data_IF_958489380095
#
_entry.id   IF_958489380095
#
_cell.length_a   1.000
_cell.length_b   1.000
_cell.length_c   1.000
_cell.angle_alpha   90.00
_cell.angle_beta   90.00
_cell.angle_gamma   90.00
#
_symmetry.space_group_name_H-M   'P 1'
#
loop_
_entity.id
_entity.type
_entity.pdbx_description
1 polymer ?
#
# COMPACT_ATOMS: atom_id res chain seq x y z
N UNK A 1 -25.51 -7.42 -15.06
CA UNK A 1 -25.53 -6.36 -14.71
C UNK A 1 -25.39 -5.88 -16.68
N UNK A 2 -25.35 -4.96 -17.41
CA UNK A 2 -25.25 -4.21 -17.90
C UNK A 2 -23.56 -3.64 -18.57
N UNK A 3 -23.00 -4.10 -19.68
CA UNK A 3 -21.60 -3.63 -19.69
C UNK A 3 -21.70 -2.31 -19.44
N UNK A 4 -22.50 -1.35 -20.08
CA UNK A 4 -22.19 0.09 -20.50
C UNK A 4 -22.16 0.15 -18.57
N UNK A 5 -22.54 -0.01 -17.86
CA UNK A 5 -22.61 -0.06 -16.28
C UNK A 5 -20.98 -0.16 -15.33
N UNK A 6 -20.87 -1.14 -16.00
CA UNK A 6 -19.15 -1.76 -15.70
C UNK A 6 -18.29 -0.98 -16.49
N UNK A 7 -18.85 -0.72 -17.74
CA UNK A 7 -17.96 0.66 -18.29
C UNK A 7 -17.54 2.24 -17.45
N UNK A 8 -19.31 2.42 -17.08
CA UNK A 8 -19.02 3.98 -16.44
C UNK A 8 -18.32 3.65 -14.84
N UNK A 9 -18.34 2.39 -14.39
CA UNK A 9 -17.69 2.41 -13.56
C UNK A 9 -16.14 2.95 -13.50
N UNK A 10 -15.72 2.11 -14.25
CA UNK A 10 -14.49 1.91 -14.90
C UNK A 10 -14.11 3.30 -15.02
N UNK A 11 -15.02 4.03 -15.87
CA UNK A 11 -14.56 5.83 -15.97
C UNK A 11 -14.56 6.12 -15.10
N UNK A 12 -15.20 6.31 -13.87
CA UNK A 12 -15.17 7.01 -12.71
C UNK A 12 -14.10 6.80 -12.32
N UNK A 13 -13.68 5.64 -11.87
CA UNK A 13 -12.46 5.15 -11.58
C UNK A 13 -11.14 5.62 -11.77
N UNK A 14 -11.02 5.57 -13.42
CA UNK A 14 -10.20 5.71 -14.36
C UNK A 14 -9.70 7.49 -13.74
N UNK A 15 -11.35 8.31 -13.93
CA UNK A 15 -11.22 9.52 -13.74
C UNK A 15 -10.42 9.86 -12.47
N UNK A 16 -10.43 9.40 -11.13
CA UNK A 16 -9.78 9.28 -10.14
C UNK A 16 -7.92 9.39 -10.35
N UNK A 17 -7.86 8.43 -10.42
CA UNK A 17 -6.53 7.55 -10.69
C UNK A 17 -6.02 8.08 -12.07
N UNK A 18 -5.74 8.72 -13.11
CA UNK A 18 -5.40 9.09 -14.37
C UNK A 18 -5.40 10.64 -14.46
N UNK A 19 -4.41 11.17 -14.99
CA UNK A 19 -4.47 12.94 -15.42
C UNK A 19 -5.42 13.21 -16.36
N UNK A 20 -6.43 14.18 -16.35
CA UNK A 20 -7.43 14.59 -17.66
C UNK A 20 -6.91 14.31 -18.82
N UNK A 21 -5.59 14.94 -19.26
CA UNK A 21 -5.08 14.59 -20.64
C UNK A 21 -4.25 13.01 -20.91
N UNK A 22 -4.14 12.15 -20.18
CA UNK A 22 -4.10 11.02 -20.62
C UNK A 22 -4.88 10.49 -20.31
N UNK A 23 -6.21 10.59 -19.50
CA UNK A 23 -7.33 10.20 -19.89
C UNK A 23 -8.22 10.42 -21.12
N UNK A 24 -8.13 11.29 -21.45
CA UNK A 24 -8.72 11.78 -22.78
C UNK A 24 -8.25 10.76 -24.04
N UNK A 25 -6.47 11.16 -24.08
CA UNK A 25 -5.75 10.02 -25.24
C UNK A 25 -6.29 8.62 -24.75
N UNK A 26 -6.43 8.19 -23.73
CA UNK A 26 -6.45 6.83 -23.78
C UNK A 26 -7.94 6.44 -24.02
N UNK A 27 -8.82 7.05 -23.44
CA UNK A 27 -10.51 6.96 -23.75
C UNK A 27 -10.49 7.24 -24.89
N UNK A 28 -9.82 8.31 -26.42
CA UNK A 28 -9.82 8.20 -27.92
C UNK A 28 -9.29 7.34 -28.51
N UNK A 29 -8.59 6.59 -28.06
CA UNK A 29 -7.77 5.13 -28.79
C UNK A 29 -8.70 4.06 -28.30
N UNK A 30 -9.36 3.95 -27.46
CA UNK A 30 -10.36 2.69 -27.44
C UNK A 30 -11.49 3.05 -27.85
N UNK A 31 -12.51 4.38 -28.11
CA UNK A 31 -13.46 4.24 -28.28
C UNK A 31 -14.13 3.68 -29.65
N UNK A 32 -13.59 3.36 -30.49
CA UNK A 32 -13.70 2.38 -32.11
C UNK A 32 -14.21 1.01 -31.57
N UNK A 33 -13.60 0.71 -30.17
CA UNK A 33 -13.70 -1.19 -30.03
C UNK A 33 -14.69 -1.13 -29.70
N UNK A 34 -15.30 -2.97 -29.78
CA UNK A 34 -16.52 -3.07 -28.97
C UNK A 34 -16.67 -2.88 -27.13
N UNK A 35 -17.60 -2.85 -27.14
CA UNK A 35 -17.54 -2.30 -25.52
C UNK A 35 -17.08 -3.25 -24.44
N UNK A 36 -16.76 -5.13 -25.08
CA UNK A 36 -16.04 -6.07 -24.17
C UNK A 36 -14.76 -5.48 -23.76
N UNK A 37 -13.97 -4.82 -25.12
CA UNK A 37 -13.10 -5.13 -25.07
C UNK A 37 -12.27 -3.79 -24.55
N UNK A 38 -13.16 -2.54 -24.66
CA UNK A 38 -12.97 -1.57 -24.12
C UNK A 38 -13.10 -1.39 -22.29
N UNK A 39 -13.88 -2.27 -22.32
CA UNK A 39 -13.92 -2.93 -20.41
C UNK A 39 -12.37 -3.55 -20.51
N UNK A 40 -11.97 -4.44 -20.90
CA UNK A 40 -10.63 -5.01 -20.99
C UNK A 40 -9.22 -3.66 -20.80
N UNK A 41 -9.39 -3.05 -21.70
CA UNK A 41 -8.46 -1.91 -21.96
C UNK A 41 -8.83 -1.25 -20.61
N UNK A 42 -9.70 -0.70 -19.78
CA UNK A 42 -10.07 -0.30 -18.99
C UNK A 42 -9.57 -0.58 -17.71
N UNK A 43 -9.79 -1.87 -17.70
CA UNK A 43 -9.22 -3.10 -16.77
C UNK A 43 -7.73 -3.37 -16.71
N UNK A 44 -7.13 -3.11 -17.57
CA UNK A 44 -5.86 -3.61 -17.69
C UNK A 44 -5.04 -1.75 -17.33
N UNK A 45 -5.63 -0.51 -17.65
CA UNK A 45 -4.84 0.40 -17.14
C UNK A 45 -5.06 0.70 -15.55
N UNK A 46 -6.17 0.07 -15.12
CA UNK A 46 -6.43 0.75 -13.75
C UNK A 46 -5.83 -0.58 -13.15
N UNK A 47 -5.18 -2.12 -13.50
CA UNK A 47 -4.44 -3.11 -13.03
C UNK A 47 -2.74 -2.26 -13.28
N UNK A 48 -2.60 -1.59 -14.19
CA UNK A 48 -1.09 -0.80 -14.50
C UNK A 48 -0.95 0.49 -13.51
N UNK A 49 -1.82 1.23 -13.47
CA UNK A 49 -1.91 2.31 -12.14
C UNK A 49 -1.74 1.40 -10.97
N UNK A 50 -2.31 -0.01 -10.31
CA UNK A 50 -1.87 -0.61 -8.78
C UNK A 50 -0.70 -0.93 -8.95
N UNK A 51 0.17 -1.82 -9.74
CA UNK A 51 1.01 -2.40 -9.42
C UNK A 51 2.09 -1.09 -9.82
N UNK A 52 2.04 -0.23 -10.62
CA UNK A 52 2.55 1.28 -10.38
C UNK A 52 2.68 1.96 -8.88
N UNK A 53 1.46 1.75 -8.54
CA UNK A 53 1.35 2.61 -7.27
C UNK A 53 2.09 1.72 -6.30
N UNK A 54 2.22 -0.12 -6.25
CA UNK A 54 2.77 -0.48 -5.08
C UNK A 54 4.36 -0.62 -5.60
N UNK A 55 4.89 -0.48 -6.81
CA UNK A 55 6.12 -0.44 -7.27
C UNK A 55 6.92 0.85 -6.23
N UNK A 56 6.40 2.46 -6.78
CA UNK A 56 6.60 3.35 -6.19
C UNK A 56 6.72 3.61 -5.18
N UNK A 57 5.82 2.83 -4.19
CA UNK A 57 5.63 2.72 -2.97
C UNK A 57 6.70 2.11 -1.77
N UNK A 58 7.19 1.14 -2.64
CA UNK A 58 8.05 -0.05 -1.56
C UNK A 58 8.86 0.48 -1.57
N UNK A 59 9.55 1.51 -1.91
CA UNK A 59 11.02 2.59 -0.86
C UNK A 59 10.51 2.82 0.48
N UNK A 60 8.91 3.81 0.49
CA UNK A 60 8.44 4.15 1.65
C UNK A 60 8.47 2.86 2.67
N UNK A 61 7.86 1.72 2.13
CA UNK A 61 7.41 0.36 3.06
C UNK A 61 8.47 -0.01 3.34
N UNK A 62 9.96 -0.11 3.18
CA UNK A 62 11.12 -0.19 3.47
C UNK A 62 11.74 0.76 4.59
N UNK A 63 11.30 1.93 3.74
CA UNK A 63 11.87 2.79 5.28
C UNK A 63 10.86 2.79 6.56
N UNK A 64 9.93 2.45 6.38
CA UNK A 64 8.91 1.67 7.54
C UNK A 64 9.40 0.61 8.55
N UNK A 65 9.96 0.12 7.58
CA UNK A 65 10.67 -1.44 8.51
C UNK A 65 11.77 -0.71 9.13
N UNK A 66 12.51 -0.30 8.24
CA UNK A 66 13.85 0.48 8.68
C UNK A 66 13.49 1.20 10.49
N UNK A 67 13.03 2.39 9.69
CA UNK A 67 12.32 3.02 10.96
C UNK A 67 11.58 2.10 12.15
N UNK A 68 11.04 0.83 12.10
CA UNK A 68 10.57 0.06 13.41
C UNK A 68 12.06 -0.83 13.86
N UNK A 69 12.65 -0.66 13.25
CA UNK A 69 14.12 -1.47 13.67
C UNK A 69 15.16 -0.70 14.14
N UNK A 70 14.84 0.64 13.80
CA UNK A 70 15.78 1.28 14.38
C UNK A 70 14.63 1.55 15.85
N UNK A 71 13.68 1.77 15.73
CA UNK A 71 13.07 2.38 17.06
C UNK A 71 12.93 0.97 17.96
N UNK A 72 13.26 -0.24 17.49
CA UNK A 72 13.25 -1.69 18.57
C UNK A 72 15.05 -1.28 19.03
N UNK A 73 15.66 -1.19 18.37
CA UNK A 73 17.18 -0.64 18.95
C UNK A 73 17.49 -0.22 19.82
N UNK A 74 16.41 1.27 20.11
CA UNK A 74 16.38 2.21 20.94
C UNK A 74 16.02 1.53 22.32
N UNK A 75 14.61 1.03 22.07
CA UNK A 75 14.28 0.40 23.49
C UNK A 75 14.90 -0.67 24.39
N UNK A 76 15.35 -1.75 23.13
CA UNK A 76 16.06 -2.78 23.90
C UNK A 76 17.53 -2.44 24.52
N UNK A 77 18.60 -1.44 24.35
CA UNK A 77 19.39 -0.69 24.73
C UNK A 77 18.95 0.08 26.48
N UNK A 78 17.95 0.21 26.25
CA UNK A 78 17.50 0.83 27.63
C UNK A 78 17.21 0.05 28.94
N UNK A 79 17.34 -1.24 28.31
CA UNK A 79 17.10 -2.41 29.68
C UNK A 79 18.24 -2.75 29.75
N UNK A 80 19.32 -2.72 29.56
CA UNK A 80 20.79 -3.08 30.10
C UNK A 80 21.83 -2.51 30.41
N UNK A 81 21.82 -1.31 30.26
CA UNK A 81 22.78 -0.38 31.22
C UNK A 81 22.68 0.00 32.73
N UNK A 82 23.05 -0.80 33.85
CA UNK A 82 23.51 0.10 34.65
C UNK A 82 24.74 1.04 35.06
N UNK A 83 24.70 2.11 34.26
CA UNK A 83 25.79 2.99 34.88
C UNK A 83 25.16 4.64 34.82
N UNK A 84 24.87 5.21 35.36
CA UNK A 84 24.86 6.38 36.36
C UNK A 84 25.07 7.31 35.27
N UNK A 85 24.02 8.44 34.62
CA UNK A 85 24.61 9.67 34.16
C UNK A 85 23.74 9.41 32.95
N UNK A 86 22.78 10.13 32.42
CA UNK A 86 22.03 10.47 30.93
C UNK A 86 21.30 9.31 30.54
N UNK A 87 20.41 8.30 31.24
CA UNK A 87 19.25 7.95 31.08
C UNK A 87 18.10 8.91 30.55
N UNK A 88 18.23 9.95 29.83
CA UNK A 88 17.36 10.63 29.03
C UNK A 88 16.33 9.54 27.65
N UNK A 89 15.31 8.59 28.54
CA UNK A 89 14.42 8.00 28.14
C UNK A 89 13.43 8.55 27.00
N UNK A 90 13.87 10.17 26.08
CA UNK A 90 12.95 10.65 25.47
C UNK A 90 13.10 10.36 24.11
N UNK A 91 12.58 9.45 23.50
CA UNK A 91 12.62 9.55 21.97
C UNK A 91 12.88 10.58 21.24
N UNK A 92 14.19 10.57 20.48
CA UNK A 92 14.37 12.22 19.91
C UNK A 92 13.47 12.75 19.36
N UNK A 93 13.14 14.19 18.90
CA UNK A 93 12.45 14.87 17.84
C UNK A 93 12.62 14.20 16.41
N UNK A 94 13.55 14.06 15.84
CA UNK A 94 13.60 13.66 14.94
C UNK A 94 13.10 12.08 14.40
N UNK A 95 13.43 11.36 15.40
CA UNK A 95 12.45 9.77 15.32
C UNK A 95 10.90 10.00 15.38
N UNK A 96 10.76 10.62 16.06
CA UNK A 96 9.49 11.18 16.58
C UNK A 96 8.32 11.55 15.27
N UNK A 97 9.27 12.46 14.30
CA UNK A 97 9.06 13.41 13.18
C UNK A 97 8.81 12.22 11.93
N UNK A 98 9.96 11.15 11.97
CA UNK A 98 10.55 9.78 11.03
C UNK A 98 9.11 9.11 11.34
N UNK A 99 8.99 9.13 12.78
CA UNK A 99 7.66 8.05 12.95
C UNK A 99 6.19 8.09 12.65
N UNK A 100 6.01 9.11 12.84
CA UNK A 100 4.68 10.19 12.39
C UNK A 100 4.76 9.71 10.78
N UNK A 101 5.59 10.30 9.88
CA UNK A 101 5.66 10.30 8.45
C UNK A 101 5.36 8.71 7.87
N UNK A 102 6.34 7.60 8.73
CA UNK A 102 5.69 6.59 8.19
C UNK A 102 4.81 6.08 8.40
N UNK A 103 3.64 6.61 9.38
CA UNK A 103 2.39 6.40 10.04
C UNK A 103 1.42 6.89 9.45
N UNK A 104 1.44 8.04 9.15
CA UNK A 104 1.15 8.53 7.62
C UNK A 104 0.76 8.12 6.47
N UNK A 105 1.97 7.76 5.99
CA UNK A 105 2.31 7.33 4.11
C UNK A 105 1.85 5.65 4.34
N UNK A 106 1.68 4.75 5.49
CA UNK A 106 1.35 3.74 5.48
C UNK A 106 -0.09 3.64 5.70
N UNK A 107 -0.67 4.56 6.28
CA UNK A 107 -1.86 4.84 6.20
C UNK A 107 -2.81 5.37 4.67
N UNK A 108 -1.95 5.97 4.10
CA UNK A 108 -2.23 6.65 2.52
C UNK A 108 -2.31 5.45 1.85
N UNK A 109 -1.11 4.97 1.92
CA UNK A 109 -1.13 3.24 1.06
C UNK A 109 -2.13 2.66 0.52
N UNK A 110 -2.65 2.14 2.39
CA UNK A 110 -3.72 1.20 2.95
C UNK A 110 -4.74 1.59 2.34
N UNK A 111 -5.42 3.30 2.63
CA UNK A 111 -6.37 3.69 1.54
C UNK A 111 -6.00 3.94 0.13
N UNK A 112 -5.59 4.00 -0.41
CA UNK A 112 -5.22 3.87 -2.23
C UNK A 112 -5.56 2.40 -2.52
N UNK A 113 -4.75 1.57 -2.14
CA UNK A 113 -4.66 0.45 -2.46
C UNK A 113 -6.13 -0.44 -1.95
N UNK A 114 -6.55 -0.15 -1.06
CA UNK A 114 -7.88 -0.75 -0.36
C UNK A 114 -9.04 -0.64 -1.52
N UNK A 115 -8.89 0.68 -1.86
CA UNK A 115 -9.81 1.47 -2.73
C UNK A 115 -9.52 0.83 -4.07
N UNK A 116 -8.61 0.69 -4.82
CA UNK A 116 -8.47 -0.08 -5.69
C UNK A 116 -8.45 -1.55 -6.15
N UNK A 117 -8.11 -2.17 -5.11
CA UNK A 117 -8.50 -3.61 -4.94
C UNK A 117 -10.22 -3.91 -4.89
N UNK A 118 -11.16 -3.12 -3.72
CA UNK A 118 -12.66 -3.26 -3.87
C UNK A 118 -12.82 -2.94 -5.59
N UNK A 119 -12.35 -1.83 -6.19
CA UNK A 119 -13.01 -1.19 -7.49
C UNK A 119 -12.69 -2.89 -8.64
N UNK A 120 -11.12 -3.63 -8.31
CA UNK A 120 -10.90 -4.70 -8.86
C UNK A 120 -12.07 -6.05 -9.12
N UNK A 121 -12.04 -6.23 -7.50
CA UNK A 121 -12.81 -7.44 -7.30
C UNK A 121 -14.19 -7.11 -7.13
N UNK A 122 -14.45 -5.77 -7.38
CA UNK A 122 -15.82 -6.06 -8.07
C UNK A 122 -16.42 -5.96 -9.40
N UNK A 123 -15.03 -5.69 -10.27
CA UNK A 123 -15.09 -5.75 -11.65
C UNK A 123 -14.95 -7.58 -11.94
N UNK A 124 -14.16 -8.22 -11.27
CA UNK A 124 -14.14 -9.43 -11.20
C UNK A 124 -15.32 -10.55 -10.90
N UNK A 125 -16.30 -9.85 -9.87
CA UNK A 125 -17.50 -10.82 -9.76
C UNK A 125 -18.72 -10.40 -10.71
N UNK A 126 -18.59 -8.98 -11.48
CA UNK A 126 -19.70 -8.40 -12.37
C UNK A 126 -19.66 -8.93 -14.01
N UNK A 127 -17.98 -8.53 -14.21
CA UNK A 127 -17.49 -9.03 -15.79
C UNK A 127 -16.95 -10.30 -15.61
N UNK A 128 -17.64 -11.43 -16.95
CA UNK A 128 -16.63 -11.93 -17.43
C UNK A 128 -15.77 -12.16 -18.04
N UNK A 129 -14.47 -11.95 -17.16
CA UNK A 129 -13.32 -11.61 -17.87
C UNK A 129 -12.53 -12.70 -18.74
N UNK A 130 -12.42 -12.36 -20.00
CA UNK A 130 -11.95 -12.83 -20.25
C UNK A 130 -10.43 -13.92 -19.76
N UNK A 131 -10.33 -15.25 -20.02
CA UNK A 131 -8.90 -15.43 -19.65
C UNK A 131 -7.53 -15.00 -20.66
N UNK A 132 -7.73 -15.19 -21.90
CA UNK A 132 -6.61 -14.93 -22.54
C UNK A 132 -7.29 -13.14 -23.43
N UNK A 133 -6.19 -12.36 -23.29
CA UNK A 133 -6.88 -11.18 -24.13
C UNK A 133 -5.85 -10.52 -24.79
N UNK A 134 -6.58 -10.22 -26.33
CA UNK A 134 -5.59 -9.63 -27.48
C UNK A 134 -5.88 -8.33 -27.39
N UNK A 135 -4.70 -7.22 -27.54
CA UNK A 135 -5.43 -5.80 -27.91
C UNK A 135 -5.95 -5.67 -28.97
N UNK A 136 -6.60 -4.58 -28.99
CA UNK A 136 -7.18 -4.20 -30.66
C UNK A 136 -7.48 -5.26 -31.44
N UNK A 137 -7.97 -5.88 -31.33
CA UNK A 137 -8.63 -7.34 -32.50
C UNK A 137 -9.70 -6.60 -32.68
N UNK A 138 -10.26 -6.48 -33.89
CA UNK A 138 -11.50 -6.16 -34.41
C UNK A 138 -11.72 -7.15 -34.54
N UNK A 139 -12.89 -7.77 -34.26
CA UNK A 139 -14.09 -8.94 -34.63
C UNK A 139 -14.82 -8.63 -35.74
N UNK A 140 -14.07 -8.41 -37.13
CA UNK A 140 -14.58 -8.62 -38.57
C UNK A 140 -14.19 -9.67 -38.98
N UNK A 141 -15.06 -11.30 -38.30
CA UNK A 141 -14.89 -12.16 -38.87
C UNK A 141 -16.92 -12.27 -38.98
N UNK A 142 -17.12 -12.11 -39.77
CA UNK A 142 -19.01 -12.75 -40.63
C UNK A 142 -18.47 -11.58 -42.30
N UNK A 143 -18.79 -13.28 -43.38
CA UNK A 143 -19.12 -12.95 -44.15
C UNK A 143 -17.80 -13.63 -45.89
N UNK A 144 -18.67 -15.12 -45.78
CA UNK A 144 -18.24 -15.82 -46.78
C UNK A 144 -19.03 -14.70 -48.25
N UNK A 145 -17.63 -14.50 -49.39
CA UNK A 145 -18.02 -15.36 -50.31
C UNK A 145 -17.24 -15.01 -51.83
N UNK A 146 -16.78 -15.59 -52.55
CA UNK A 146 -16.02 -15.41 -53.68
C UNK A 146 -16.46 -14.67 -54.88
N UNK A 147 -15.39 -13.78 -55.72
CA UNK A 147 -15.04 -14.37 -56.95
C UNK A 147 -13.92 -13.49 -57.49
N UNK A 148 -13.67 -13.85 -58.03
CA UNK A 148 -12.15 -13.96 -59.00
C UNK A 148 -12.82 -12.59 -59.93
N UNK A 149 -10.97 -12.01 -60.56
CA UNK A 149 -10.12 -11.90 -61.31
C UNK A 149 -9.93 -10.35 -61.65
N UNK A 150 -8.89 -10.33 -62.35
CA UNK A 150 -8.14 -9.30 -62.90
C UNK A 150 -7.12 -7.61 -61.80
N UNK A 151 -5.55 -8.57 -62.02
CA UNK A 151 -4.84 -8.41 -63.21
C UNK A 151 -4.34 -7.08 -63.18
N UNK A 152 -3.01 -7.14 -62.68
CA UNK A 152 -2.06 -5.67 -63.25
C UNK A 152 -0.97 -5.73 -62.22
N UNK A 153 -0.14 -6.33 -63.01
CA UNK A 153 1.31 -6.45 -62.57
C UNK A 153 2.40 -5.42 -61.99
N UNK A 154 3.10 -5.03 -61.13
CA UNK A 154 3.93 -3.99 -60.67
C UNK A 154 5.14 -4.88 -60.21
N UNK A 155 6.27 -5.04 -60.01
CA UNK A 155 7.54 -5.00 -60.11
C UNK A 155 7.73 -6.42 -58.34
N UNK A 156 7.37 -7.39 -58.84
CA UNK A 156 7.88 -8.21 -57.14
C UNK A 156 9.59 -7.96 -57.26
N UNK A 157 9.82 -8.14 -55.93
CA UNK A 157 11.42 -8.19 -55.39
C UNK A 157 11.42 -9.35 -54.48
N UNK A 158 11.50 -10.56 -53.75
CA UNK A 158 11.83 -11.75 -53.06
C UNK A 158 11.91 -11.46 -52.03
N UNK A 159 11.31 -12.05 -50.92
CA UNK A 159 11.58 -13.05 -50.01
C UNK A 159 10.15 -13.89 -49.91
N UNK A 160 9.98 -15.20 -50.22
CA UNK A 160 9.25 -15.96 -49.69
C UNK A 160 9.81 -16.41 -48.72
N UNK A 161 9.01 -16.75 -47.30
CA UNK A 161 9.03 -17.66 -46.57
C UNK A 161 7.97 -17.67 -45.71
N UNK A 162 7.09 -18.84 -45.89
CA UNK A 162 6.35 -19.63 -43.94
C UNK A 162 5.08 -18.43 -43.82
N UNK A 163 4.18 -18.96 -44.24
CA UNK A 163 2.81 -19.19 -43.40
C UNK A 163 3.03 -19.90 -42.21
N UNK A 164 3.76 -19.16 -41.25
CA UNK A 164 3.98 -19.91 -40.36
C UNK A 164 3.50 -19.08 -39.02
N UNK A 165 2.43 -19.09 -38.22
CA UNK A 165 2.56 -18.95 -36.78
C UNK A 165 2.55 -17.74 -36.35
N UNK A 166 1.32 -16.82 -36.76
CA UNK A 166 1.33 -15.66 -35.92
C UNK A 166 1.01 -15.70 -34.40
N UNK A 167 2.08 -16.19 -33.30
CA UNK A 167 2.57 -15.58 -32.37
C UNK A 167 0.88 -15.42 -31.53
N UNK A 168 0.86 -16.68 -30.27
CA UNK A 168 0.56 -16.16 -29.05
C UNK A 168 0.97 -15.45 -28.51
N UNK A 169 2.65 -14.87 -28.39
CA UNK A 169 2.95 -13.54 -28.14
C UNK A 169 2.46 -12.36 -27.77
N UNK A 170 1.27 -11.98 -28.28
CA UNK A 170 0.50 -10.94 -27.85
C UNK A 170 -0.61 -10.96 -27.03
N UNK A 171 -0.92 -12.20 -26.47
CA UNK A 171 -2.28 -12.67 -25.69
C UNK A 171 -1.86 -12.15 -24.33
N UNK A 172 -2.62 -12.01 -23.30
CA UNK A 172 -2.32 -11.26 -21.86
C UNK A 172 -3.27 -12.23 -21.09
N UNK A 173 -2.91 -13.02 -19.96
CA UNK A 173 -3.44 -13.90 -19.12
C UNK A 173 -3.99 -13.34 -18.20
N UNK A 174 -5.26 -12.55 -18.90
CA UNK A 174 -5.96 -10.96 -18.26
C UNK A 174 -6.37 -11.02 -16.91
N UNK A 175 -6.96 -12.16 -16.37
CA UNK A 175 -7.57 -12.90 -15.35
C UNK A 175 -6.67 -13.35 -14.60
N UNK A 176 -6.40 -14.33 -14.88
CA UNK A 176 -4.71 -14.50 -13.88
C UNK A 176 -3.85 -13.20 -13.00
N UNK A 177 -3.69 -12.27 -14.43
CA UNK A 177 -2.89 -11.09 -13.61
C UNK A 177 -3.78 -10.43 -12.79
N UNK A 178 -5.03 -10.23 -13.03
CA UNK A 178 -5.86 -9.91 -12.20
C UNK A 178 -5.91 -9.93 -10.86
N UNK A 179 -6.01 -11.55 -10.78
CA UNK A 179 -6.01 -12.61 -9.17
C UNK A 179 -4.52 -12.54 -8.72
N UNK A 180 -3.67 -12.45 -9.31
CA UNK A 180 -2.06 -12.15 -8.99
C UNK A 180 -1.99 -10.58 -7.94
N UNK A 181 -2.56 -9.59 -8.79
CA UNK A 181 -2.22 -8.02 -8.66
C UNK A 181 -2.91 -7.69 -7.10
N UNK A 182 -4.69 -8.57 -7.30
CA UNK A 182 -5.58 -8.47 -6.06
C UNK A 182 -4.51 -8.93 -4.61
N UNK A 183 -4.25 -10.05 -5.10
CA UNK A 183 -2.88 -10.86 -4.29
C UNK A 183 -1.53 -9.71 -3.46
N UNK A 184 -1.00 -9.14 -4.46
CA UNK A 184 -0.46 -8.17 -4.05
C UNK A 184 -0.97 -7.27 -3.49
N UNK A 185 -2.00 -6.10 -4.13
CA UNK A 185 -2.31 -5.61 -3.29
C UNK A 185 -2.97 -5.71 -1.40
N UNK A 186 -3.42 -6.92 -0.91
CA UNK A 186 -3.61 -7.42 0.00
C UNK A 186 -2.78 -7.85 0.92
N UNK A 187 -1.75 -8.50 0.37
CA UNK A 187 0.11 -8.27 1.02
C UNK A 187 0.47 -7.06 1.74
N UNK A 188 0.50 -6.02 0.48
CA UNK A 188 0.92 -4.79 0.77
C UNK A 188 0.09 -3.86 1.76
N UNK A 189 -1.10 -4.11 1.85
CA UNK A 189 -1.97 -3.37 3.06
C UNK A 189 -1.72 -4.26 3.91
N UNK A 190 -1.68 -5.52 4.49
CA UNK A 190 -1.30 -6.23 5.78
C UNK A 190 -0.38 -5.94 6.17
N UNK A 191 0.96 -5.86 5.34
CA UNK A 191 2.54 -5.34 5.24
C UNK A 191 2.19 -3.81 6.32
N UNK A 192 1.45 -2.96 5.50
CA UNK A 192 1.15 -1.36 6.24
C UNK A 192 0.96 -1.85 7.50
N UNK A 193 -0.49 -2.72 7.87
CA UNK A 193 -0.98 -2.51 8.77
C UNK A 193 -0.42 -3.27 9.87
N UNK A 194 0.31 -4.17 9.87
CA UNK A 194 1.41 -4.73 10.68
C UNK A 194 2.37 -3.76 10.77
N UNK A 195 3.23 -3.25 10.05
CA UNK A 195 4.16 -2.03 10.61
C UNK A 195 3.48 -0.94 11.19
N UNK A 196 2.59 -0.53 11.06
CA UNK A 196 1.68 0.46 12.36
C UNK A 196 1.94 -0.16 13.73
N UNK A 197 0.80 -1.29 13.39
CA UNK A 197 0.77 -2.12 14.56
C UNK A 197 1.99 -2.44 15.24
N UNK A 198 3.26 -3.16 14.88
CA UNK A 198 4.05 -2.98 15.84
C UNK A 198 4.99 -1.47 15.91
N UNK A 199 4.66 -0.51 15.47
CA UNK A 199 5.39 0.99 15.85
C UNK A 199 4.58 1.16 17.19
N UNK A 200 2.93 1.18 16.56
CA UNK A 200 1.98 1.71 17.84
C UNK A 200 2.44 0.85 19.01
N UNK A 201 2.81 -0.60 19.44
CA UNK A 201 2.63 -1.03 20.26
C UNK A 201 4.19 -0.72 20.59
N UNK A 202 5.14 -0.54 20.24
CA UNK A 202 6.88 -0.24 20.99
C UNK A 202 6.62 1.06 21.07
N UNK A 203 5.57 2.39 20.76
CA UNK A 203 5.80 3.63 21.23
C UNK A 203 5.03 3.22 22.76
N UNK A 204 3.77 2.68 22.80
CA UNK A 204 3.30 2.20 24.01
C UNK A 204 4.11 1.66 25.19
N UNK A 205 5.12 0.90 24.70
CA UNK A 205 6.10 -0.05 25.49
C UNK A 205 7.39 1.29 26.01
N UNK A 206 7.62 1.84 25.46
CA UNK A 206 8.40 3.22 25.11
C UNK A 206 8.00 3.79 26.62
N UNK A 207 6.85 4.56 26.43
CA UNK A 207 6.08 5.72 27.22
C UNK A 207 5.63 5.29 28.02
N UNK A 208 5.47 3.76 28.44
CA UNK A 208 5.14 3.20 29.57
C UNK A 208 6.03 2.98 30.60
N UNK A 209 7.21 2.85 30.20
CA UNK A 209 8.57 2.55 30.82
C UNK A 209 8.81 3.78 31.23
N UNK A 210 9.00 4.96 30.62
CA UNK A 210 9.23 6.54 30.95
C UNK A 210 7.79 6.74 32.05
N UNK A 211 7.03 6.31 32.10
CA UNK A 211 6.26 6.96 33.05
C UNK A 211 6.57 6.32 34.50
N UNK A 212 6.60 4.46 34.65
CA UNK A 212 7.23 4.27 35.39
C UNK A 212 8.54 4.35 36.29
N UNK A 213 9.48 5.11 35.85
CA UNK A 213 10.96 5.77 36.07
C UNK A 213 10.69 7.12 36.41
N UNK A 214 9.64 7.81 36.11
CA UNK A 214 8.90 9.16 36.93
C UNK A 214 8.49 9.28 38.53
N UNK A 215 8.01 7.97 38.45
CA UNK A 215 6.59 7.84 40.06
C UNK A 215 7.71 7.02 40.40
N UNK A 216 8.72 6.04 40.41
CA UNK A 216 8.85 4.93 41.82
C UNK A 216 10.06 5.79 42.03
N UNK A 217 10.75 6.92 41.74
CA UNK A 217 11.78 7.34 42.30
C UNK A 217 11.09 8.56 43.67
N UNK A 218 10.26 9.10 43.65
CA UNK A 218 9.98 9.79 44.66
C UNK A 218 9.12 9.04 46.04
N UNK A 219 8.53 8.09 45.43
CA UNK A 219 8.07 7.28 46.86
C UNK A 219 9.01 6.34 47.18
N UNK A 220 10.29 5.42 46.80
CA UNK A 220 10.88 4.76 47.54
C UNK A 220 11.95 6.28 48.95
N UNK A 221 11.75 7.32 48.44
CA UNK A 221 12.96 8.69 49.24
C UNK A 221 12.00 8.96 49.98
N UNK A 222 10.43 8.97 50.41
CA UNK A 222 10.12 9.19 51.88
C UNK A 222 9.68 8.40 52.24
N UNK A 223 9.78 7.24 52.47
CA UNK A 223 9.54 5.80 53.03
C UNK A 223 10.44 5.85 53.98
N UNK A 224 11.84 6.60 54.10
CA UNK A 224 13.04 6.36 55.06
C UNK A 224 13.46 7.49 56.01
N UNK A 225 13.16 8.62 55.87
CA UNK A 225 12.86 10.08 56.87
C UNK A 225 12.16 9.42 58.41
N UNK A 226 12.73 8.44 58.83
CA UNK A 226 12.31 8.88 60.57
C UNK A 226 12.51 9.85 60.95
N UNK A 227 11.40 10.01 62.02
CA UNK A 227 10.68 11.48 62.60
C UNK A 227 11.55 11.90 63.26
N UNK A 228 12.55 13.13 63.09
CA UNK A 228 13.46 13.84 64.18
C UNK A 228 13.07 13.48 65.61
N UNK A 229 14.06 13.34 66.70
CA UNK A 229 13.34 12.87 67.66
C UNK A 229 13.14 14.26 68.66
N UNK A 230 12.12 13.67 69.44
CA UNK A 230 11.68 15.32 69.97
C UNK A 230 12.23 16.03 70.59
N UNK A 231 12.49 17.82 70.36
CA UNK A 231 13.60 18.46 71.13
C UNK A 231 12.59 18.42 72.77
N UNK A 232 13.95 18.54 73.62
CA UNK A 232 14.29 18.52 74.86
C UNK A 232 13.57 19.62 75.42
N UNK A 233 12.59 20.26 74.73
CA UNK A 233 12.01 21.66 75.10
C UNK A 233 10.06 20.87 75.67
N UNK A 234 10.06 19.41 75.04
CA UNK A 234 8.76 19.35 74.98
C UNK A 234 8.49 18.13 76.33
N UNK A 235 9.31 17.87 77.11
CA UNK A 235 9.44 16.74 78.13
C UNK A 235 9.33 17.74 79.56
N UNK A 236 9.09 18.89 79.42
CA UNK A 236 8.40 19.45 80.84
C UNK A 236 6.80 20.11 81.26
N UNK A 237 6.07 19.47 80.30
CA UNK A 237 5.10 19.97 80.81
C UNK A 237 3.89 18.82 81.24
N UNK A 238 4.29 17.84 82.02
CA UNK A 238 2.88 16.86 81.81
C UNK A 238 3.28 16.26 83.57
N UNK A 239 3.83 16.79 83.94
CA UNK A 239 3.98 16.72 85.88
C UNK A 239 3.17 17.65 86.60
N UNK A 240 2.27 18.21 86.40
CA UNK A 240 1.36 19.10 86.77
C UNK A 240 -0.24 18.69 86.54
N UNK A 241 -0.83 17.38 87.25
CA UNK A 241 -2.61 17.28 87.45
C UNK A 241 -2.21 16.32 88.38
#
# INVERSE_FOLDING_TARGET
>A
MSLNLIELRLDNHLERIMKAHRLANFCNAIKKLPVQSRICEKLLEVMNSCQSLIHRKMSLIKEAKNTLTELRALHGTSSSSSSTEEKTGLMSKEMFDRVKQVSTTTERIVWALNSNKEHLCYIARKFKIPELYCHGHNVDEVGDNDNAAGGGNFHEQKNSSSYGNLNADESICLRRQLITLVEQCELVIDICRLLRLAITSLLKDIYAADINDKYELPMMAMVNQSPPPPSSSQMLSLNSL
#
